data_IF_294857475605
#
_entry.id   IF_294857475605
#
_cell.length_a   1.000
_cell.length_b   1.000
_cell.length_c   1.000
_cell.angle_alpha   90.00
_cell.angle_beta   90.00
_cell.angle_gamma   90.00
#
_symmetry.space_group_name_H-M   'P 1'
#
loop_
_entity.id
_entity.type
_entity.pdbx_description
1 polymer ?
#
# COMPACT_ATOMS: atom_id res chain seq x y z
N UNK A 1 1.95 16.88 -7.97
CA UNK A 1 2.10 16.55 -9.23
C UNK A 1 3.38 17.66 -9.63
N UNK A 2 4.32 16.82 -10.26
CA UNK A 2 5.50 17.48 -10.67
C UNK A 2 5.28 18.49 -11.79
N UNK A 3 5.88 19.56 -11.27
CA UNK A 3 5.93 20.85 -12.09
C UNK A 3 6.80 21.37 -13.73
N UNK A 4 6.41 19.70 -14.24
CA UNK A 4 7.13 19.76 -15.75
C UNK A 4 6.84 20.98 -16.75
N UNK A 5 7.95 20.89 -17.20
CA UNK A 5 7.18 22.39 -18.37
C UNK A 5 6.36 21.22 -19.26
N UNK A 6 5.94 22.20 -20.82
CA UNK A 6 5.33 21.36 -21.99
C UNK A 6 6.18 20.53 -22.41
N UNK A 7 7.71 21.44 -22.43
CA UNK A 7 8.94 20.70 -23.01
C UNK A 7 9.45 19.91 -22.52
N UNK A 8 9.17 19.64 -21.13
CA UNK A 8 9.81 18.52 -20.46
C UNK A 8 8.97 17.36 -20.57
N UNK A 9 7.82 17.46 -20.89
CA UNK A 9 6.79 16.63 -20.43
C UNK A 9 6.91 15.78 -22.22
N UNK A 10 7.11 17.02 -23.04
CA UNK A 10 7.56 16.18 -24.71
C UNK A 10 8.37 15.04 -24.53
N UNK A 11 9.77 15.92 -23.84
CA UNK A 11 11.21 14.69 -23.90
C UNK A 11 11.00 13.79 -23.13
N UNK A 12 9.60 13.32 -22.20
CA UNK A 12 9.83 12.37 -21.08
C UNK A 12 8.81 11.26 -22.40
N UNK A 13 8.02 11.66 -23.02
CA UNK A 13 7.15 11.19 -24.15
C UNK A 13 8.20 10.30 -25.25
N UNK A 14 9.08 11.29 -25.74
CA UNK A 14 10.13 10.87 -26.57
C UNK A 14 10.75 9.75 -26.40
N UNK A 15 10.59 9.30 -25.42
CA UNK A 15 11.44 8.11 -24.88
C UNK A 15 10.77 7.01 -25.22
N UNK A 16 9.68 6.91 -25.45
CA UNK A 16 8.76 5.98 -25.81
C UNK A 16 7.66 5.92 -26.63
N UNK A 17 7.77 7.24 -27.19
CA UNK A 17 6.76 6.95 -28.47
C UNK A 17 7.70 8.24 -29.52
N UNK A 18 7.82 7.41 -30.65
CA UNK A 18 7.91 7.69 -31.56
C UNK A 18 7.05 8.49 -33.07
N UNK A 19 7.59 9.51 -33.27
CA UNK A 19 6.56 10.69 -33.95
C UNK A 19 5.78 11.19 -33.18
N UNK A 20 5.08 11.51 -33.64
CA UNK A 20 3.44 11.65 -32.98
C UNK A 20 3.98 13.51 -32.08
N UNK A 21 4.50 14.06 -32.72
CA UNK A 21 4.96 15.49 -32.54
C UNK A 21 4.05 16.39 -31.70
N UNK A 22 2.79 16.84 -32.61
CA UNK A 22 1.92 17.31 -32.69
C UNK A 22 0.93 16.83 -31.13
N UNK A 23 0.53 15.79 -31.07
CA UNK A 23 -0.05 15.03 -30.57
C UNK A 23 0.28 15.26 -29.08
N UNK A 24 1.28 14.84 -29.20
CA UNK A 24 2.32 14.92 -27.71
C UNK A 24 3.06 16.82 -27.57
N UNK A 25 2.95 17.42 -28.14
CA UNK A 25 2.54 18.78 -27.80
C UNK A 25 1.30 18.87 -27.27
N UNK A 26 0.37 18.83 -28.09
CA UNK A 26 -1.24 19.13 -27.33
C UNK A 26 -1.08 18.22 -26.28
N UNK A 27 -1.34 17.30 -26.17
CA UNK A 27 -1.22 16.77 -24.31
C UNK A 27 -0.40 17.17 -23.27
N UNK A 28 0.62 17.56 -23.49
CA UNK A 28 1.70 18.21 -22.56
C UNK A 28 1.25 19.77 -22.07
N UNK A 29 0.23 20.20 -23.56
CA UNK A 29 -0.14 21.80 -23.16
C UNK A 29 -1.52 21.25 -22.52
N UNK A 30 -2.30 20.47 -22.95
CA UNK A 30 -3.54 20.30 -21.79
C UNK A 30 -3.59 19.84 -20.58
N UNK A 31 -2.16 18.88 -20.35
CA UNK A 31 -1.35 18.62 -18.73
C UNK A 31 -1.24 19.74 -18.32
N UNK A 32 -0.45 20.61 -18.76
CA UNK A 32 -0.21 22.10 -17.93
C UNK A 32 -0.99 22.82 -17.54
N UNK A 33 -1.95 22.93 -18.46
CA UNK A 33 -3.30 23.83 -18.27
C UNK A 33 -3.81 23.45 -17.17
N UNK A 34 -4.30 22.05 -16.81
CA UNK A 34 -4.83 21.21 -15.59
C UNK A 34 -4.13 21.73 -14.63
N UNK A 35 -3.00 21.64 -14.34
CA UNK A 35 -1.87 21.87 -13.41
C UNK A 35 -1.92 22.94 -13.09
N UNK A 36 -1.85 24.25 -14.02
CA UNK A 36 -1.94 25.65 -13.81
C UNK A 36 -3.69 25.97 -13.31
N UNK A 37 -4.60 25.64 -13.61
CA UNK A 37 -6.14 25.10 -12.88
C UNK A 37 -6.08 24.96 -11.28
N UNK A 38 -5.39 23.88 -11.30
CA UNK A 38 -5.52 23.38 -9.76
C UNK A 38 -4.33 24.41 -8.91
N UNK A 39 -3.84 25.73 -9.07
CA UNK A 39 -3.12 26.41 -9.07
C UNK A 39 -4.45 27.54 -8.30
N UNK A 40 -4.99 27.89 -9.30
CA UNK A 40 -6.08 29.36 -9.06
C UNK A 40 -6.94 28.74 -8.17
N UNK A 41 -7.10 30.27 -7.41
CA UNK A 41 -8.43 30.18 -6.48
C UNK A 41 -9.71 29.13 -6.85
N UNK A 42 -10.38 28.71 -5.73
CA UNK A 42 -11.81 28.21 -5.79
C UNK A 42 -13.04 28.85 -7.04
N UNK A 43 -12.42 30.40 -6.84
CA UNK A 43 -14.53 30.96 -7.73
C UNK A 43 -13.41 31.20 -9.17
N UNK A 44 -12.35 31.10 -9.20
CA UNK A 44 -11.53 30.90 -10.88
C UNK A 44 -11.79 29.64 -11.37
N UNK A 45 -11.42 28.61 -10.71
CA UNK A 45 -11.67 27.01 -11.04
C UNK A 45 -12.56 26.98 -10.97
N UNK A 46 -13.67 27.25 -11.29
CA UNK A 46 -15.01 26.56 -11.14
C UNK A 46 -15.57 27.57 -12.63
N UNK A 47 -14.92 28.52 -13.04
CA UNK A 47 -15.28 29.31 -14.65
C UNK A 47 -14.35 28.60 -15.15
N UNK A 48 -13.16 27.76 -15.27
CA UNK A 48 -12.33 27.00 -15.54
C UNK A 48 -12.64 25.43 -16.19
N UNK A 49 -13.56 24.94 -16.57
CA UNK A 49 -13.80 23.67 -17.03
C UNK A 49 -12.67 22.73 -17.72
N UNK A 50 -12.44 21.99 -16.90
CA UNK A 50 -11.58 20.98 -18.00
C UNK A 50 -12.01 20.45 -19.04
N UNK A 51 -10.98 20.32 -19.93
CA UNK A 51 -11.01 20.09 -21.97
C UNK A 51 -10.79 18.45 -21.14
N UNK A 52 -11.57 17.16 -21.86
CA UNK A 52 -11.06 16.09 -22.31
C UNK A 52 -10.48 15.94 -23.70
N UNK A 53 -9.78 15.41 -24.10
CA UNK A 53 -8.57 15.26 -24.97
C UNK A 53 -8.80 14.05 -25.76
N UNK A 54 -9.53 14.54 -27.02
CA UNK A 54 -10.09 13.42 -28.01
C UNK A 54 -8.70 12.84 -29.22
N UNK A 55 -8.42 11.74 -29.07
CA UNK A 55 -7.32 11.18 -29.73
C UNK A 55 -7.99 10.77 -30.86
N UNK A 56 -7.76 10.97 -32.04
CA UNK A 56 -8.47 10.20 -33.23
C UNK A 56 -7.40 9.58 -34.27
N UNK A 57 -7.04 8.38 -34.74
CA UNK A 57 -6.03 8.03 -35.85
C UNK A 57 -6.17 6.34 -35.81
N UNK A 58 -6.19 5.89 -36.82
CA UNK A 58 -5.66 4.74 -37.02
C UNK A 58 -5.10 3.53 -35.37
N UNK A 59 -5.39 2.33 -35.67
CA UNK A 59 -4.83 1.33 -34.19
C UNK A 59 -3.27 1.18 -35.06
N UNK A 60 -2.82 0.65 -33.57
CA UNK A 60 -1.32 0.48 -33.81
C UNK A 60 0.03 2.39 -33.61
N UNK A 61 -1.19 3.49 -33.72
CA UNK A 61 -0.34 4.84 -33.85
C UNK A 61 0.29 5.35 -32.33
N UNK A 62 0.24 4.57 -31.09
CA UNK A 62 0.63 4.66 -29.48
C UNK A 62 -0.68 5.69 -28.69
N UNK A 63 -1.95 6.28 -29.17
CA UNK A 63 -2.67 6.70 -28.82
C UNK A 63 -3.08 6.18 -27.27
N UNK A 64 -3.26 5.10 -26.96
CA UNK A 64 -3.12 4.72 -25.49
C UNK A 64 -1.45 4.60 -24.80
N UNK A 65 -0.66 4.59 -25.28
CA UNK A 65 0.68 4.29 -24.65
C UNK A 65 0.82 5.72 -24.68
N UNK A 66 0.63 7.31 -25.09
CA UNK A 66 0.79 8.56 -25.13
C UNK A 66 -0.03 8.74 -23.91
N UNK A 67 -1.57 8.34 -23.28
CA UNK A 67 -2.73 8.20 -22.44
C UNK A 67 -1.57 7.88 -21.19
N UNK A 68 -1.23 6.41 -20.98
CA UNK A 68 -0.71 5.44 -19.97
C UNK A 68 0.65 6.63 -19.72
N UNK A 69 1.71 6.79 -20.61
CA UNK A 69 2.73 7.62 -20.33
C UNK A 69 2.61 8.81 -19.54
N UNK A 70 1.58 9.29 -19.77
CA UNK A 70 1.19 11.19 -19.03
C UNK A 70 0.81 10.47 -17.72
N UNK A 71 -0.33 9.35 -17.80
CA UNK A 71 -0.42 9.58 -16.71
C UNK A 71 0.94 8.73 -15.15
N UNK A 72 1.63 7.91 -15.98
CA UNK A 72 2.37 7.55 -15.29
C UNK A 72 3.53 9.06 -14.67
N UNK A 73 3.78 10.06 -15.59
CA UNK A 73 4.36 10.76 -15.22
C UNK A 73 3.91 11.83 -14.01
N UNK A 74 2.33 12.29 -14.00
CA UNK A 74 2.15 13.17 -12.77
C UNK A 74 1.92 11.78 -11.75
N UNK A 75 2.09 10.76 -11.71
CA UNK A 75 1.51 9.31 -10.88
C UNK A 75 -0.05 9.57 -10.38
N UNK A 76 -0.51 9.40 -11.63
CA UNK A 76 -2.25 9.59 -11.88
C UNK A 76 -2.75 7.91 -11.55
N UNK A 77 -4.10 7.62 -11.29
CA UNK A 77 -4.23 6.37 -11.83
C UNK A 77 -4.80 6.02 -13.46
N UNK A 78 -4.51 5.16 -13.74
CA UNK A 78 -4.77 4.72 -14.98
C UNK A 78 -5.51 3.78 -15.34
N UNK A 79 -6.67 3.55 -16.06
CA UNK A 79 -7.29 2.23 -16.32
C UNK A 79 -7.47 2.97 -17.83
N UNK A 80 -7.43 1.68 -18.74
CA UNK A 80 -8.06 1.31 -20.41
C UNK A 80 -9.16 0.82 -20.16
N UNK A 81 -9.99 1.19 -20.66
CA UNK A 81 -11.73 0.33 -20.85
C UNK A 81 -12.19 0.53 -22.45
N UNK A 82 -12.97 -0.30 -22.82
CA UNK A 82 -13.48 -0.51 -24.12
C UNK A 82 -14.91 0.01 -23.83
N UNK A 83 -15.63 0.72 -24.62
CA UNK A 83 -16.40 1.56 -24.44
C UNK A 83 -17.58 0.78 -24.74
N UNK A 84 -17.19 -0.62 -25.81
CA UNK A 84 -18.19 -1.42 -26.10
C UNK A 84 -19.01 -2.61 -25.54
N UNK A 85 -17.88 -2.92 -24.60
CA UNK A 85 -18.44 -3.54 -23.10
C UNK A 85 -18.89 -3.01 -22.27
N UNK A 86 -19.32 -1.41 -22.28
CA UNK A 86 -20.39 -0.88 -21.48
C UNK A 86 -22.11 -0.44 -21.95
N UNK A 87 -22.92 -1.01 -21.51
CA UNK A 87 -24.14 -0.81 -21.95
C UNK A 87 -24.87 -0.06 -21.01
N UNK A 88 -26.02 0.49 -21.30
CA UNK A 88 -27.11 1.13 -21.01
C UNK A 88 -27.75 0.54 -19.18
N UNK A 89 -28.17 0.87 -17.98
CA UNK A 89 -28.62 0.20 -17.24
C UNK A 89 -30.27 -0.86 -17.59
N UNK A 90 -30.08 -1.68 -17.60
CA UNK A 90 -30.91 -3.03 -17.97
C UNK A 90 -30.40 -3.82 -18.87
N UNK A 91 -29.66 -3.78 -19.54
CA UNK A 91 -28.99 -4.51 -21.13
C UNK A 91 -27.77 -5.37 -20.14
N UNK A 92 -27.30 -6.49 -21.00
CA UNK A 92 -26.47 -7.24 -21.05
C UNK A 92 -24.85 -6.77 -21.41
N UNK A 93 -24.35 -6.50 -19.93
CA UNK A 93 -23.01 -5.44 -20.24
C UNK A 93 -22.64 -5.20 -18.73
N UNK A 94 -21.33 -4.64 -18.86
CA UNK A 94 -20.68 -4.26 -17.80
C UNK A 94 -21.66 -2.87 -17.11
N UNK A 95 -21.69 -2.12 -16.20
CA UNK A 95 -22.23 -1.31 -15.83
C UNK A 95 -21.25 -0.11 -15.98
N UNK A 96 -21.69 1.27 -16.66
CA UNK A 96 -20.38 2.28 -16.65
C UNK A 96 -20.43 3.32 -15.22
N UNK A 97 -20.83 2.64 -14.60
CA UNK A 97 -20.35 3.26 -12.89
C UNK A 97 -19.23 2.39 -12.72
N UNK A 98 -18.96 1.29 -12.83
CA UNK A 98 -17.95 0.38 -12.64
C UNK A 98 -16.41 0.73 -13.25
N UNK A 99 -16.15 1.71 -13.95
CA UNK A 99 -15.32 2.25 -14.61
C UNK A 99 -14.44 3.56 -13.51
N UNK A 100 -15.87 4.18 -12.42
CA UNK A 100 -15.04 4.62 -11.03
C UNK A 100 -14.82 4.08 -10.71
N UNK A 101 -14.99 2.97 -10.55
CA UNK A 101 -14.82 2.09 -9.03
C UNK A 101 -13.76 1.38 -9.32
N UNK A 102 -13.23 0.55 -10.75
CA UNK A 102 -11.99 0.43 -11.00
C UNK A 102 -10.52 1.29 -10.90
N UNK A 103 -11.13 2.50 -11.40
CA UNK A 103 -10.46 3.84 -11.21
C UNK A 103 -9.82 4.10 -9.89
N UNK A 104 -11.03 3.65 -9.16
CA UNK A 104 -10.66 4.19 -7.63
C UNK A 104 -9.75 3.18 -7.12
N UNK A 105 -10.22 2.21 -6.96
CA UNK A 105 -9.51 0.47 -6.63
C UNK A 105 -7.81 0.65 -6.58
N UNK A 106 -8.10 1.07 -8.38
CA UNK A 106 -6.43 1.39 -8.56
C UNK A 106 -5.92 2.13 -7.97
N UNK A 107 -6.41 3.63 -7.60
CA UNK A 107 -5.76 4.91 -7.56
C UNK A 107 -5.15 4.44 -5.61
N UNK A 108 -6.29 3.78 -5.10
CA UNK A 108 -6.04 2.99 -3.72
C UNK A 108 -5.15 2.24 -3.52
N UNK A 109 -4.63 1.01 -4.71
CA UNK A 109 -3.61 0.36 -4.44
C UNK A 109 -2.21 1.51 -4.96
N UNK A 110 -2.22 2.18 -5.70
CA UNK A 110 -1.32 3.21 -5.80
C UNK A 110 -0.55 4.10 -4.51
N UNK A 111 -1.74 4.59 -4.11
CA UNK A 111 -1.07 4.90 -2.58
C UNK A 111 -0.78 4.35 -1.59
N UNK A 112 -1.18 2.79 -1.52
CA UNK A 112 -1.01 2.01 -0.46
C UNK A 112 0.27 1.54 -0.83
N UNK A 113 1.18 1.27 -2.11
CA UNK A 113 2.10 0.77 -2.65
C UNK A 113 3.26 1.66 -2.24
N UNK A 114 2.96 3.58 -2.72
CA UNK A 114 3.69 3.91 -2.29
C UNK A 114 4.05 4.18 -0.54
N UNK A 115 2.85 4.06 -0.09
CA UNK A 115 3.23 4.57 1.50
C UNK A 115 3.59 2.91 1.98
N UNK A 116 3.61 1.68 1.53
CA UNK A 116 4.61 0.74 2.01
C UNK A 116 5.86 0.46 1.77
N UNK A 117 6.35 1.53 0.55
CA UNK A 117 7.77 1.50 -0.41
C UNK A 117 8.40 2.66 0.77
N UNK A 118 7.22 3.74 1.48
CA UNK A 118 7.79 4.51 1.82
C UNK A 118 7.94 4.16 3.67
N UNK A 119 7.51 3.21 4.49
CA UNK A 119 7.57 2.64 5.74
C UNK A 119 8.19 1.16 5.90
N UNK A 120 8.62 0.89 4.52
CA UNK A 120 9.48 -0.54 4.51
C UNK A 120 10.67 -0.48 5.07
N UNK A 121 11.78 0.88 5.09
CA UNK A 121 12.81 0.59 5.58
C UNK A 121 12.54 0.38 7.45
N UNK A 122 11.92 1.45 7.90
CA UNK A 122 11.36 1.29 9.03
C UNK A 122 10.96 0.21 9.88
N UNK A 123 9.79 -0.54 9.12
CA UNK A 123 9.28 -1.64 9.39
C UNK A 123 10.44 -2.70 9.29
N UNK A 124 11.31 -3.01 8.64
CA UNK A 124 12.94 -4.19 8.66
C UNK A 124 12.94 -3.65 9.63
N UNK A 125 13.66 -2.61 10.86
CA UNK A 125 14.78 -2.34 11.65
C UNK A 125 13.06 -3.04 12.30
N UNK A 126 12.27 -3.13 12.68
CA UNK A 126 11.45 -3.29 13.63
C UNK A 126 11.20 -4.63 13.65
N UNK A 127 11.29 -5.19 12.56
CA UNK A 127 10.91 -6.54 12.34
C UNK A 127 11.93 -7.00 12.82
N UNK A 128 13.60 -6.96 12.54
CA UNK A 128 14.75 -7.39 13.15
C UNK A 128 14.69 -7.50 14.54
N UNK A 129 14.15 -6.06 14.98
CA UNK A 129 14.52 -6.00 17.04
C UNK A 129 13.74 -7.05 17.31
N UNK A 130 12.47 -7.02 16.41
CA UNK A 130 11.68 -8.23 17.35
C UNK A 130 11.93 -9.52 17.00
N UNK A 131 12.84 -10.35 16.33
CA UNK A 131 13.06 -11.30 15.78
C UNK A 131 14.34 -11.60 17.03
N UNK A 132 15.17 -10.56 17.16
CA UNK A 132 16.41 -10.26 17.67
C UNK A 132 15.34 -10.48 19.20
N UNK A 133 13.87 -9.87 19.28
CA UNK A 133 13.68 -9.86 20.88
C UNK A 133 13.09 -11.62 20.85
N UNK A 134 12.64 -11.78 20.12
CA UNK A 134 12.17 -12.99 20.15
C UNK A 134 13.20 -14.58 20.19
N UNK A 135 14.50 -14.47 19.65
CA UNK A 135 15.65 -15.30 19.57
C UNK A 135 16.59 -15.23 21.16
N UNK A 136 16.02 -13.60 21.83
CA UNK A 136 16.52 -14.24 23.42
C UNK A 136 15.49 -14.45 24.23
N UNK A 137 14.23 -14.09 23.79
CA UNK A 137 13.33 -14.79 24.71
C UNK A 137 12.18 -15.38 24.10
N UNK A 138 12.41 -16.73 24.08
CA UNK A 138 10.96 -17.44 22.72
C UNK A 138 9.89 -17.29 24.24
N UNK A 139 8.75 -17.46 23.45
CA UNK A 139 7.58 -17.29 23.89
C UNK A 139 7.32 -18.93 24.44
N UNK A 140 7.15 -18.97 26.27
CA UNK A 140 6.96 -19.74 26.38
C UNK A 140 5.84 -20.55 26.06
N UNK A 141 5.26 -22.12 25.53
CA UNK A 141 4.22 -22.76 25.36
C UNK A 141 3.46 -21.90 26.63
N UNK A 142 2.29 -21.92 26.23
CA UNK A 142 0.78 -21.78 27.50
C UNK A 142 1.17 -23.27 28.09
N UNK A 143 2.07 -23.64 29.02
CA UNK A 143 1.89 -24.99 29.83
C UNK A 143 0.61 -24.92 30.34
N UNK A 144 -0.30 -25.51 29.97
CA UNK A 144 -1.88 -26.14 30.46
C UNK A 144 -1.79 -26.55 32.41
N UNK A 145 -0.60 -26.61 32.68
CA UNK A 145 -0.49 -26.46 34.03
C UNK A 145 -1.64 -25.58 35.34
N UNK A 146 -2.74 -26.31 35.22
CA UNK A 146 -3.48 -25.21 36.49
C UNK A 146 -2.43 -25.99 37.66
N UNK A 147 -1.67 -24.46 37.74
CA UNK A 147 -0.66 -24.78 39.21
C UNK A 147 -2.13 -24.91 40.27
N UNK A 148 -2.26 -25.57 41.00
CA UNK A 148 -2.90 -26.02 42.03
C UNK A 148 -2.18 -24.85 43.37
N UNK A 149 -0.85 -24.13 42.98
CA UNK A 149 -0.25 -23.05 43.74
C UNK A 149 -0.74 -22.00 43.66
N UNK A 150 -1.42 -21.42 42.30
CA UNK A 150 -3.06 -20.47 42.57
C UNK A 150 -3.70 -20.25 43.03
N UNK A 151 -4.35 -21.73 43.71
CA UNK A 151 -5.56 -22.06 43.88
C UNK A 151 -5.33 -21.46 45.80
N UNK A 152 -4.25 -22.28 45.90
CA UNK A 152 -3.73 -22.21 47.37
C UNK A 152 -3.17 -20.92 48.59
N UNK A 153 -3.51 -19.81 47.43
CA UNK A 153 -2.69 -18.62 47.82
C UNK A 153 -1.08 -18.21 48.11
N UNK A 154 -0.39 -19.40 47.51
CA UNK A 154 0.75 -19.49 48.09
C UNK A 154 1.89 -18.68 46.97
N UNK A 155 1.34 -18.08 45.84
CA UNK A 155 2.09 -17.54 44.87
C UNK A 155 2.90 -16.23 45.27
N UNK A 156 4.48 -16.64 45.93
CA UNK A 156 5.33 -15.59 45.84
C UNK A 156 4.99 -14.78 44.06
N UNK A 157 5.47 -13.49 45.08
CA UNK A 157 5.34 -11.83 43.64
C UNK A 157 6.56 -12.45 43.08
N UNK A 158 6.47 -12.18 41.62
CA UNK A 158 7.73 -12.12 41.24
C UNK A 158 8.54 -11.07 41.80
N UNK A 159 10.02 -11.46 42.25
CA UNK A 159 10.75 -10.74 42.32
C UNK A 159 11.50 -10.12 41.43
N UNK A 160 11.57 -9.05 40.85
CA UNK A 160 12.31 -7.96 39.97
C UNK A 160 14.21 -8.60 39.74
N UNK A 161 13.70 -9.58 38.75
CA UNK A 161 15.39 -10.19 38.25
C UNK A 161 16.87 -8.39 38.20
N UNK A 162 17.67 -8.33 39.37
CA UNK A 162 18.49 -7.25 39.48
C UNK A 162 19.50 -6.72 38.24
N UNK A 163 19.95 -5.58 37.97
CA UNK A 163 20.51 -4.87 37.02
C UNK A 163 21.66 -5.64 36.42
N UNK A 164 22.24 -6.95 36.48
CA UNK A 164 23.23 -7.60 35.92
C UNK A 164 22.87 -8.43 35.03
N UNK A 165 21.41 -8.79 35.02
CA UNK A 165 20.57 -9.80 33.63
C UNK A 165 20.29 -9.41 32.81
N UNK A 166 20.02 -7.92 33.31
CA UNK A 166 19.67 -6.80 31.94
C UNK A 166 21.11 -6.49 31.00
N UNK A 167 22.59 -6.21 31.66
CA UNK A 167 23.60 -5.90 30.23
C UNK A 167 24.23 -7.74 29.81
N UNK A 168 24.30 -8.83 30.40
CA UNK A 168 23.94 -10.25 29.41
C UNK A 168 23.24 -9.94 28.56
N UNK A 169 21.89 -9.68 28.57
CA UNK A 169 21.02 -9.92 28.10
C UNK A 169 21.37 -8.44 26.34
N UNK A 170 21.52 -7.78 27.30
CA UNK A 170 22.20 -6.79 25.86
C UNK A 170 22.93 -7.25 25.00
N UNK A 171 24.21 -7.82 25.46
CA UNK A 171 25.50 -7.86 24.88
C UNK A 171 24.80 -9.38 23.86
N UNK A 172 24.13 -9.97 24.29
CA UNK A 172 23.27 -11.13 23.53
C UNK A 172 22.42 -10.80 22.37
N UNK A 173 20.96 -9.51 22.68
CA UNK A 173 20.74 -8.98 22.00
C UNK A 173 21.42 -8.31 20.80
N UNK A 174 23.01 -7.95 20.77
CA UNK A 174 23.48 -7.32 19.84
C UNK A 174 24.76 -8.33 19.52
N UNK A 175 25.12 -9.37 19.71
CA UNK A 175 25.84 -10.59 18.56
C UNK A 175 24.43 -10.74 18.27
N UNK A 176 23.39 -11.18 18.55
CA UNK A 176 22.21 -11.85 17.90
C UNK A 176 21.70 -10.81 16.60
N UNK A 177 21.76 -9.91 16.81
CA UNK A 177 21.89 -8.67 15.85
C UNK A 177 22.70 -8.97 14.82
N UNK A 178 23.97 -8.96 14.86
CA UNK A 178 25.08 -8.90 14.40
C UNK A 178 25.14 -10.62 13.46
N UNK A 179 25.09 -11.57 13.83
CA UNK A 179 24.74 -12.48 13.16
C UNK A 179 23.38 -12.49 12.18
N UNK A 180 22.33 -11.61 12.35
CA UNK A 180 21.39 -11.49 11.61
C UNK A 180 21.52 -10.64 10.39
N UNK A 181 22.58 -9.57 10.56
CA UNK A 181 23.17 -9.09 9.17
C UNK A 181 24.14 -9.60 8.83
N UNK A 182 24.35 -10.97 9.41
CA UNK A 182 25.74 -11.82 7.98
C UNK A 182 25.27 -12.85 7.71
N UNK A 183 23.52 -13.05 8.31
CA UNK A 183 22.56 -14.35 7.70
C UNK A 183 23.03 -15.42 8.11
N UNK A 184 24.06 -15.86 9.21
CA UNK A 184 24.40 -16.87 9.91
C UNK A 184 23.28 -17.43 10.53
N UNK A 185 21.85 -16.97 10.96
CA UNK A 185 20.75 -17.05 11.35
C UNK A 185 19.37 -17.41 10.85
N UNK A 186 19.61 -17.23 9.12
CA UNK A 186 18.47 -17.50 8.48
C UNK A 186 17.86 -18.71 8.58
N UNK A 187 18.56 -19.98 8.76
CA UNK A 187 17.68 -21.60 8.87
C UNK A 187 17.21 -21.27 9.94
N UNK A 188 17.30 -20.58 11.18
CA UNK A 188 16.79 -20.89 12.37
C UNK A 188 15.41 -20.39 12.49
N UNK A 189 14.46 -21.38 13.08
CA UNK A 189 13.12 -21.59 13.01
C UNK A 189 12.73 -20.94 14.32
N UNK A 190 11.63 -20.19 13.78
CA UNK A 190 10.73 -19.41 14.99
C UNK A 190 9.41 -19.85 14.97
N UNK A 191 9.21 -19.60 16.43
CA UNK A 191 7.72 -19.92 16.76
C UNK A 191 7.22 -18.43 16.65
N UNK A 192 6.39 -17.84 16.10
CA UNK A 192 5.89 -16.11 16.18
C UNK A 192 4.33 -16.56 16.38
N UNK A 193 3.59 -15.65 16.76
CA UNK A 193 2.16 -15.58 17.14
C UNK A 193 1.61 -14.48 16.24
N UNK A 194 0.75 -15.51 15.33
CA UNK A 194 0.20 -14.01 13.83
C UNK A 194 -0.75 -13.82 14.40
N UNK A 195 -1.38 -12.69 13.91
CA UNK A 195 -3.00 -12.25 14.34
C UNK A 195 -3.19 -12.39 13.19
N UNK A 196 -4.42 -13.58 12.69
CA UNK A 196 -5.17 -13.69 11.09
C UNK A 196 -6.22 -12.83 11.66
N UNK A 197 -6.01 -11.90 10.09
CA UNK A 197 -7.05 -10.90 9.95
C UNK A 197 -8.47 -11.76 9.95
N UNK A 198 -9.31 -11.19 10.51
CA UNK A 198 -10.45 -11.90 10.50
C UNK A 198 -11.41 -11.71 8.91
N UNK A 199 -11.90 -12.46 8.49
CA UNK A 199 -12.24 -12.48 7.14
C UNK A 199 -13.59 -11.43 7.10
N UNK A 200 -12.83 -10.55 6.26
CA UNK A 200 -13.91 -9.71 6.26
C UNK A 200 -15.43 -10.13 5.26
N UNK A 201 -16.14 -9.89 6.06
CA UNK A 201 -17.27 -10.66 4.70
C UNK A 201 -18.42 -9.29 4.09
N UNK A 202 -18.27 -9.15 2.72
CA UNK A 202 -18.92 -7.99 2.72
C UNK A 202 -20.47 -8.36 2.36
N UNK A 203 -21.38 -7.71 3.28
CA UNK A 203 -22.62 -7.28 3.26
C UNK A 203 -22.74 -6.33 2.50
N UNK A 204 -23.62 -6.43 1.68
CA UNK A 204 -24.29 -4.84 0.92
C UNK A 204 -23.42 -3.69 0.16
N UNK A 205 -22.45 -4.34 0.05
CA UNK A 205 -21.19 -3.03 -0.76
C UNK A 205 -20.30 -2.11 0.81
N UNK A 206 -20.43 -2.84 1.80
CA UNK A 206 -19.81 -2.19 3.10
C UNK A 206 -18.53 -3.36 3.70
N UNK A 207 -17.74 -3.14 3.61
CA UNK A 207 -16.42 -4.33 4.53
C UNK A 207 -16.72 -4.48 5.28
N UNK A 208 -17.78 -5.36 6.42
CA UNK A 208 -17.62 -4.93 7.94
C UNK A 208 -16.83 -6.10 7.98
N UNK A 209 -15.68 -5.73 8.84
CA UNK A 209 -14.87 -6.60 9.81
C UNK A 209 -15.65 -7.35 10.80
N UNK A 210 -15.24 -9.23 10.57
CA UNK A 210 -16.01 -9.62 12.04
C UNK A 210 -15.84 -9.33 13.26
N UNK A 211 -13.91 -9.36 13.44
CA UNK A 211 -13.15 -8.82 14.33
C UNK A 211 -14.06 -6.94 15.21
N UNK A 212 -14.14 -6.44 14.07
CA UNK A 212 -14.96 -5.12 15.01
C UNK A 212 -16.66 -5.51 15.56
N UNK A 213 -17.00 -6.34 15.19
CA UNK A 213 -18.56 -6.82 15.68
C UNK A 213 -18.23 -7.82 16.43
N UNK A 214 -17.40 -8.62 17.11
CA UNK A 214 -17.39 -9.88 17.81
C UNK A 214 -16.20 -9.17 18.76
N UNK A 215 -15.93 -8.23 18.78
CA UNK A 215 -15.00 -7.59 19.95
C UNK A 215 -14.18 -8.50 20.78
N UNK A 216 -13.04 -8.63 20.97
CA UNK A 216 -11.66 -9.39 21.77
C UNK A 216 -12.24 -9.96 22.43
N UNK A 217 -13.48 -11.79 21.95
CA UNK A 217 -14.02 -12.45 21.90
C UNK A 217 -12.82 -13.96 20.84
N UNK A 218 -12.23 -13.89 20.36
CA UNK A 218 -11.67 -14.96 20.14
C UNK A 218 -9.95 -14.97 20.88
N UNK A 219 -9.97 -16.12 20.97
CA UNK A 219 -8.66 -16.58 21.54
C UNK A 219 -7.30 -16.54 20.27
N UNK A 220 -6.47 -15.28 20.56
CA UNK A 220 -5.01 -16.03 19.82
C UNK A 220 -5.10 -17.26 19.43
N UNK A 221 -4.47 -17.60 18.69
CA UNK A 221 -3.91 -18.91 18.26
C UNK A 221 -2.51 -18.44 18.06
#
# INVERSE_FOLDING_TARGET
MAELTPRQIVRELDRYIVGQDEAKRAVAIALRNRYRRSKVDDAMREEISPKNILMIGPTGVGKTEIARRLAKLVSAPFIKVEATKFTEVGYVGRDVESIVRDLVENAIRMVREEHTARVAPRARVIAEDRLVTLLVNPPKKPSNSFSLDYLLGRAKSPETPAKEENAELADERERLRQQLMKGEIEDRELEIEVEEAAPSLEVGGSAISLGDMMGNMMPKK
#
